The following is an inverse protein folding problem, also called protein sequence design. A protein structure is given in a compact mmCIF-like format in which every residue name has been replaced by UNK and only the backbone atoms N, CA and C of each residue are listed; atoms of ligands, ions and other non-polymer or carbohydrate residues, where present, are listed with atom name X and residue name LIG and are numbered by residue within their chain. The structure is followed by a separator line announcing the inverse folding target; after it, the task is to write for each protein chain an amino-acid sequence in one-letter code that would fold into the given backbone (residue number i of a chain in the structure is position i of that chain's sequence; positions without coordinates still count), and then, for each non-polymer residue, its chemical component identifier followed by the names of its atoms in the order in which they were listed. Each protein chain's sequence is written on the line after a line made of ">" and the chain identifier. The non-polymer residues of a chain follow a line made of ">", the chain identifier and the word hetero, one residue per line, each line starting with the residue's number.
data_IF_568239637092
#
_entry.id   IF_568239637092
#
_cell.length_a   1.000
_cell.length_b   1.000
_cell.length_c   1.000
_cell.angle_alpha   90.00
_cell.angle_beta   90.00
_cell.angle_gamma   90.00
#
_symmetry.space_group_name_H-M   'P 1'
#
loop_
_entity.id
_entity.type
_entity.pdbx_description
1 polymer ?
#
# COMPACT_ATOMS: atom_id res chain seq x y z
N UNK A 1 8.76 -27.93 -17.01
CA UNK A 1 8.46 -27.16 -15.45
C UNK A 1 9.90 -27.28 -14.56
N UNK A 2 10.81 -27.19 -14.56
CA UNK A 2 11.88 -27.47 -13.45
C UNK A 2 11.04 -27.35 -11.99
N UNK A 3 10.46 -28.18 -11.33
CA UNK A 3 10.45 -28.09 -9.52
C UNK A 3 11.22 -27.26 -9.20
N UNK A 4 11.93 -25.84 -9.02
CA UNK A 4 12.23 -25.34 -8.02
C UNK A 4 12.04 -26.36 -6.79
N UNK A 5 13.05 -26.49 -6.16
CA UNK A 5 13.60 -27.14 -4.86
C UNK A 5 12.98 -25.49 -4.14
N UNK A 6 11.54 -25.61 -3.53
CA UNK A 6 11.31 -24.83 -1.91
C UNK A 6 12.14 -25.29 -1.25
N UNK A 7 12.86 -24.18 -1.63
CA UNK A 7 13.81 -24.46 -0.14
C UNK A 7 13.03 -24.45 1.39
N UNK A 8 12.69 -24.38 2.58
CA UNK A 8 12.46 -24.29 3.64
C UNK A 8 13.64 -23.01 4.26
N UNK A 9 12.91 -21.79 3.79
CA UNK A 9 13.53 -20.96 4.42
C UNK A 9 12.88 -20.54 5.67
N UNK A 10 13.97 -20.57 6.88
CA UNK A 10 13.37 -20.22 8.10
C UNK A 10 13.37 -18.81 8.05
N UNK A 11 12.87 -17.62 8.43
CA UNK A 11 12.64 -16.64 7.87
C UNK A 11 13.43 -15.62 9.17
N UNK A 12 14.58 -15.70 8.83
CA UNK A 12 15.20 -14.60 10.28
C UNK A 12 14.38 -13.19 9.83
N UNK A 13 13.26 -13.02 10.82
CA UNK A 13 12.45 -11.80 10.85
C UNK A 13 13.73 -10.99 11.68
N UNK A 14 14.71 -11.13 12.38
CA UNK A 14 15.16 -9.44 12.40
C UNK A 14 16.19 -9.28 11.47
N UNK A 15 16.73 -10.16 10.58
CA UNK A 15 17.20 -9.55 9.21
C UNK A 15 16.40 -8.83 7.85
N UNK A 16 15.20 -9.50 8.22
CA UNK A 16 13.78 -9.01 7.49
C UNK A 16 13.69 -7.45 8.12
N UNK A 17 13.57 -7.05 9.37
CA UNK A 17 13.44 -5.85 9.95
C UNK A 17 14.74 -4.65 9.79
N UNK A 18 15.67 -5.27 9.94
CA UNK A 18 16.65 -4.76 9.30
C UNK A 18 16.72 -4.05 7.96
N UNK A 19 16.58 -5.16 7.35
CA UNK A 19 16.36 -4.66 5.74
C UNK A 19 15.30 -3.71 5.61
N UNK A 20 14.64 -3.82 5.78
CA UNK A 20 13.13 -2.63 5.78
C UNK A 20 13.14 -1.74 6.36
N UNK A 21 13.72 -1.68 7.80
CA UNK A 21 14.31 -0.47 8.49
C UNK A 21 15.51 0.41 7.78
N UNK A 22 16.22 -0.04 7.20
CA UNK A 22 17.46 0.29 6.32
C UNK A 22 16.27 1.02 4.96
N UNK A 23 15.74 0.26 4.59
CA UNK A 23 15.25 0.48 3.02
C UNK A 23 14.13 2.15 2.90
N UNK A 24 13.15 1.46 4.16
CA UNK A 24 12.63 3.11 4.47
C UNK A 24 13.02 4.35 4.87
N UNK A 25 14.31 4.03 5.98
CA UNK A 25 15.47 5.60 5.95
C UNK A 25 15.61 6.02 5.20
N UNK A 26 16.67 4.95 4.13
CA UNK A 26 17.41 5.64 3.07
C UNK A 26 15.77 6.33 2.28
N UNK A 27 14.65 5.86 2.16
CA UNK A 27 14.07 6.52 1.33
C UNK A 27 12.70 7.92 2.06
N UNK A 28 13.19 8.08 3.21
CA UNK A 28 12.79 9.21 4.23
C UNK A 28 14.16 10.72 3.79
N UNK A 29 15.41 10.07 3.45
CA UNK A 29 16.15 11.06 3.30
C UNK A 29 15.88 11.84 2.20
N UNK A 30 15.03 12.84 1.84
CA UNK A 30 14.62 13.85 1.05
C UNK A 30 14.88 15.06 1.41
N UNK A 31 15.14 16.34 0.08
CA UNK A 31 15.13 17.62 0.09
C UNK A 31 13.74 18.00 0.35
N UNK A 32 12.51 17.03 0.08
CA UNK A 32 11.26 17.43 0.48
C UNK A 32 10.82 16.94 1.09
N UNK A 33 9.27 17.58 1.42
CA UNK A 33 8.56 16.67 2.79
C UNK A 33 8.10 15.39 1.94
N UNK A 34 8.01 14.10 2.95
CA UNK A 34 7.99 12.78 2.67
C UNK A 34 6.26 12.64 3.66
N UNK A 35 5.87 11.53 3.28
CA UNK A 35 4.67 11.23 3.97
C UNK A 35 4.58 9.59 3.24
N UNK A 36 3.02 8.96 4.11
CA UNK A 36 2.95 7.78 3.39
C UNK A 36 1.33 7.71 3.22
N UNK A 37 1.07 6.62 2.14
CA UNK A 37 -0.59 6.21 2.37
C UNK A 37 -0.86 4.92 3.01
N UNK A 38 -1.94 4.79 4.09
CA UNK A 38 -2.09 4.73 5.14
C UNK A 38 -3.80 3.57 4.65
N UNK A 39 -3.77 2.53 4.30
CA UNK A 39 -5.23 1.62 4.09
C UNK A 39 -5.77 1.23 5.20
N UNK A 40 -4.68 0.94 5.90
CA UNK A 40 -5.10 0.06 7.60
C UNK A 40 -4.63 -1.46 6.97
N UNK A 41 -4.29 -1.62 6.07
CA UNK A 41 -3.56 -3.03 5.87
C UNK A 41 -2.35 -3.42 6.29
N UNK A 42 -1.55 -4.32 6.57
CA UNK A 42 -0.74 -4.65 6.94
C UNK A 42 0.62 -3.94 6.71
N UNK A 43 0.58 -3.95 5.16
CA UNK A 43 1.91 -3.27 4.32
C UNK A 43 2.34 -1.75 4.48
N UNK A 44 0.72 -1.24 4.42
CA UNK A 44 1.04 0.24 4.30
C UNK A 44 0.93 0.95 5.69
N UNK A 45 1.05 0.12 6.91
CA UNK A 45 0.63 -0.01 8.56
C UNK A 45 2.21 -0.20 8.95
N UNK A 46 2.85 -1.09 8.25
CA UNK A 46 4.28 -1.40 8.97
C UNK A 46 4.97 -0.31 8.14
N UNK A 47 5.22 0.31 6.94
CA UNK A 47 5.61 0.97 6.84
C UNK A 47 5.07 2.44 6.95
N UNK A 48 4.34 2.29 7.54
CA UNK A 48 3.92 3.77 8.24
C UNK A 48 4.75 4.23 9.97
N UNK A 49 4.51 2.58 10.38
CA UNK A 49 5.22 2.79 11.20
C UNK A 49 6.87 2.93 11.02
N UNK A 50 7.35 2.65 10.64
CA UNK A 50 8.95 2.09 10.29
C UNK A 50 9.07 3.78 9.88
N UNK A 51 8.55 4.47 9.18
CA UNK A 51 8.60 5.77 8.73
C UNK A 51 8.57 6.88 9.75
N UNK A 52 7.53 6.37 11.00
CA UNK A 52 6.70 6.98 12.02
C UNK A 52 8.18 7.25 12.89
N UNK A 53 9.08 5.99 13.44
CA UNK A 53 9.59 5.71 14.45
C UNK A 53 11.32 6.01 13.48
N UNK A 54 11.61 6.80 12.15
CA UNK A 54 12.96 6.91 11.92
C UNK A 54 12.72 8.21 10.92
N UNK A 55 11.28 9.14 10.89
CA UNK A 55 11.63 10.23 10.80
C UNK A 55 11.58 11.21 12.00
N UNK A 56 12.42 12.25 11.71
CA UNK A 56 12.42 13.59 12.94
C UNK A 56 11.46 14.21 13.14
N UNK A 57 10.58 14.49 12.35
CA UNK A 57 9.51 14.79 12.94
C UNK A 57 8.18 13.72 12.89
N UNK A 58 6.65 14.11 12.96
CA UNK A 58 5.86 14.14 12.46
C UNK A 58 5.29 13.26 11.45
N UNK A 59 5.57 12.28 11.13
CA UNK A 59 5.05 12.22 9.70
C UNK A 59 3.64 11.98 9.38
N UNK A 60 3.42 12.25 8.24
CA UNK A 60 2.02 12.83 7.81
C UNK A 60 1.78 11.39 7.02
N UNK A 61 0.48 11.36 7.20
CA UNK A 61 -0.18 10.02 6.31
C UNK A 61 -1.26 10.37 5.88
N UNK A 62 -1.76 9.54 4.63
CA UNK A 62 -3.23 10.09 3.88
C UNK A 62 -3.48 8.98 3.57
N UNK A 63 -4.65 8.80 4.39
CA UNK A 63 -5.76 8.08 3.62
C UNK A 63 -7.18 7.63 2.86
N UNK A 64 -7.52 7.20 2.02
CA UNK A 64 -8.97 7.35 1.22
C UNK A 64 -10.22 6.58 2.01
N UNK A 65 -11.45 6.95 1.73
CA UNK A 65 -12.64 6.80 2.33
C UNK A 65 -13.22 7.05 1.39
N UNK A 66 -14.32 5.88 1.59
CA UNK A 66 -15.74 5.95 0.81
C UNK A 66 -16.80 6.35 1.89
N UNK A 67 -17.83 7.64 1.22
CA UNK A 67 -19.32 7.93 2.28
C UNK A 67 -19.85 7.43 2.14
N UNK A 68 -20.00 6.09 1.81
CA UNK A 68 -21.47 5.22 1.54
C UNK A 68 -20.50 3.93 2.46
N UNK A 69 -19.59 3.72 2.90
CA UNK A 69 -19.06 2.40 3.94
C UNK A 69 -18.93 2.30 5.28
N UNK A 70 -19.81 1.62 5.79
CA UNK A 70 -20.18 1.96 7.17
C UNK A 70 -19.17 1.17 8.25
N UNK A 71 -18.13 -0.20 7.25
CA UNK A 71 -17.22 -0.14 8.01
C UNK A 71 -15.87 0.06 7.28
N UNK A 72 -15.29 1.10 7.38
CA UNK A 72 -14.04 1.64 6.19
C UNK A 72 -13.08 1.37 6.81
N UNK A 73 -12.09 0.48 5.71
CA UNK A 73 -10.39 0.88 5.71
C UNK A 73 -10.49 1.78 7.14
N UNK A 74 -10.71 3.21 6.50
CA UNK A 74 -10.41 4.29 7.49
C UNK A 74 -10.58 4.44 8.82
N UNK A 75 -11.44 3.62 9.73
CA UNK A 75 -11.46 3.34 10.82
C UNK A 75 -10.17 2.62 11.65
N UNK A 76 -9.59 1.55 10.47
CA UNK A 76 -8.67 0.89 11.33
C UNK A 76 -7.23 1.99 11.05
N UNK A 77 -6.92 2.68 9.44
CA UNK A 77 -6.38 3.55 9.57
C UNK A 77 -5.92 4.54 10.32
N UNK A 78 -7.49 4.88 10.92
CA UNK A 78 -6.88 6.23 11.90
C UNK A 78 -6.48 5.22 13.50
N UNK A 79 -6.90 4.18 14.06
CA UNK A 79 -6.04 3.66 15.10
C UNK A 79 -5.01 3.50 15.09
N UNK A 80 -4.33 2.96 13.73
CA UNK A 80 -2.65 3.19 13.44
C UNK A 80 -2.34 4.47 13.77
N UNK A 81 -2.92 5.36 12.88
CA UNK A 81 -2.26 6.77 12.94
C UNK A 81 -1.98 7.27 14.14
N UNK A 82 -3.16 7.03 14.95
CA UNK A 82 -3.37 7.93 16.20
C UNK A 82 -2.44 6.75 17.40
N UNK A 83 -1.83 5.38 17.19
CA UNK A 83 -1.14 4.73 17.88
C UNK A 83 0.78 5.37 17.22
N UNK A 84 0.71 5.42 16.15
CA UNK A 84 1.83 5.91 15.45
C UNK A 84 1.82 7.46 15.64
N UNK A 85 1.02 8.21 16.59
CA UNK A 85 1.17 9.22 16.40
C UNK A 85 1.36 10.52 15.11
N UNK A 86 0.74 9.85 14.32
CA UNK A 86 1.08 10.32 12.82
C UNK A 86 0.25 11.77 12.47
N UNK A 87 0.54 12.58 12.10
CA UNK A 87 -0.40 13.75 11.64
C UNK A 87 -1.42 13.08 10.31
N UNK A 88 -2.61 12.51 10.53
CA UNK A 88 -3.60 11.66 9.88
C UNK A 88 -4.55 12.97 9.22
N UNK A 89 -4.01 12.66 7.66
CA UNK A 89 -5.06 13.12 6.83
C UNK A 89 -6.06 12.23 5.93
N UNK A 90 -7.48 12.47 5.67
CA UNK A 90 -8.24 11.54 5.05
C UNK A 90 -8.90 12.35 4.09
N UNK A 91 -9.25 11.70 3.03
CA UNK A 91 -9.80 11.65 1.85
C UNK A 91 -11.01 11.22 2.14
N UNK A 92 -12.41 11.91 1.58
CA UNK A 92 -13.46 11.17 1.71
C UNK A 92 -13.83 11.04 0.06
N UNK A 93 -14.18 9.72 -0.78
CA UNK A 93 -14.42 9.65 -2.13
C UNK A 93 -16.04 10.08 -2.25
N UNK A 94 -16.77 10.99 -3.30
CA UNK A 94 -17.72 10.88 -3.28
C UNK A 94 -17.85 10.33 -5.04
N UNK A 95 -19.27 10.06 -5.37
CA UNK A 95 -19.00 9.27 -6.73
C UNK A 95 -19.37 10.02 -7.90
N UNK A 96 -19.31 11.27 -8.09
CA UNK A 96 -18.93 12.63 -8.77
C UNK A 96 -17.62 12.48 -9.07
N UNK A 97 -16.63 12.63 -8.11
CA UNK A 97 -15.09 12.46 -8.06
C UNK A 97 -14.71 11.42 -8.80
N UNK A 98 -15.03 10.08 -8.58
CA UNK A 98 -14.94 8.96 -9.63
C UNK A 98 -14.85 9.06 -11.03
N UNK A 99 -16.03 9.58 -11.02
CA UNK A 99 -17.14 9.99 -12.42
C UNK A 99 -15.75 10.95 -13.54
N UNK A 100 -15.87 12.01 -13.01
CA UNK A 100 -15.11 13.00 -13.16
C UNK A 100 -13.65 12.88 -13.73
N UNK A 101 -12.92 11.82 -12.73
CA UNK A 101 -11.33 11.00 -12.93
C UNK A 101 -11.49 10.23 -13.78
N UNK A 102 -12.55 9.60 -13.75
CA UNK A 102 -12.52 8.47 -15.34
C UNK A 102 -12.10 8.72 -16.78
N UNK A 103 -13.22 10.08 -16.74
CA UNK A 103 -13.52 10.70 -17.77
C UNK A 103 -12.09 11.17 -17.88
N UNK A 104 -11.05 11.72 -17.21
CA UNK A 104 -9.69 12.78 -17.39
C UNK A 104 -8.65 11.58 -17.10
N UNK A 105 -8.92 10.04 -17.10
CA UNK A 105 -7.86 9.36 -16.81
C UNK A 105 -6.99 8.98 -18.15
N UNK A 106 -7.19 9.09 -19.06
CA UNK A 106 -5.95 8.87 -20.46
C UNK A 106 -5.20 10.31 -19.97
N UNK A 107 -5.50 11.61 -20.09
CA UNK A 107 -4.52 12.51 -19.60
C UNK A 107 -3.53 12.34 -18.39
N UNK A 108 -3.93 11.70 -17.60
CA UNK A 108 -2.93 11.02 -16.57
C UNK A 108 -1.88 10.08 -16.77
N UNK A 109 -2.40 9.07 -17.76
CA UNK A 109 -2.05 7.85 -18.08
C UNK A 109 -1.46 7.43 -19.61
N UNK A 110 0.09 7.47 -19.61
CA UNK A 110 0.41 7.45 -20.87
C UNK A 110 -0.17 5.91 -21.99
N UNK A 111 -0.55 4.81 -20.87
CA UNK A 111 -0.93 3.96 -21.49
C UNK A 111 -2.60 3.09 -20.57
N UNK A 112 -2.94 2.71 -21.23
CA UNK A 112 -4.32 2.05 -20.44
C UNK A 112 -3.95 1.08 -19.57
N UNK A 113 -4.24 1.38 -18.76
CA UNK A 113 -4.01 0.44 -17.09
C UNK A 113 -5.27 0.15 -16.76
N UNK A 114 -5.67 -1.19 -16.72
CA UNK A 114 -6.67 -2.55 -16.12
C UNK A 114 -6.86 -2.74 -14.77
N UNK A 115 -5.98 -1.54 -14.06
CA UNK A 115 -6.22 -1.71 -12.62
C UNK A 115 -7.39 -0.92 -11.90
N UNK A 116 -8.32 -1.71 -11.27
CA UNK A 116 -9.39 -0.46 -10.70
C UNK A 116 -8.92 0.19 -9.93
N UNK A 117 -7.59 -0.06 -9.25
CA UNK A 117 -7.11 0.84 -7.99
C UNK A 117 -6.81 2.50 -8.66
N UNK A 118 -6.06 2.50 -10.00
CA UNK A 118 -5.76 3.73 -10.20
C UNK A 118 -6.32 4.85 -9.84
N UNK A 119 -7.92 4.65 -10.17
CA UNK A 119 -8.55 6.23 -9.88
C UNK A 119 -8.41 6.43 -8.48
N UNK A 120 -9.17 6.03 -7.48
CA UNK A 120 -8.45 5.85 -5.59
C UNK A 120 -7.09 6.48 -5.42
N UNK A 121 -5.68 6.06 -6.37
CA UNK A 121 -4.56 5.89 -6.17
C UNK A 121 -4.47 7.76 -7.19
N UNK A 122 -5.14 7.90 -8.02
CA UNK A 122 -4.70 9.38 -8.88
C UNK A 122 -5.32 10.64 -7.88
N UNK A 123 -6.64 10.06 -7.32
CA UNK A 123 -7.60 11.17 -5.86
C UNK A 123 -6.80 11.40 -4.97
N UNK A 124 -6.20 9.97 -4.67
CA UNK A 124 -5.43 9.83 -3.11
C UNK A 124 -3.85 11.10 -3.23
N UNK A 125 -2.96 10.61 -4.72
CA UNK A 125 -2.29 11.05 -5.00
C UNK A 125 -2.08 12.46 -4.96
N UNK A 126 -3.48 13.11 -5.96
CA UNK A 126 -3.36 15.05 -6.01
C UNK A 126 -4.12 15.34 -4.60
N UNK A 127 -4.47 15.15 -3.92
CA UNK A 127 -4.90 15.29 -2.72
C UNK A 127 -3.60 15.13 -1.80
N UNK A 128 -2.82 14.50 -1.46
CA UNK A 128 -1.61 14.29 -0.99
C UNK A 128 -0.40 15.34 -1.41
N UNK A 129 -0.90 15.37 -2.53
CA UNK A 129 0.59 16.31 -3.34
C UNK A 129 0.15 17.89 -2.99
N UNK A 130 -0.82 18.48 -2.35
CA UNK A 130 -0.92 19.51 -1.44
C UNK A 130 -0.27 19.68 -0.41
N UNK A 131 0.48 18.74 -0.03
CA UNK A 131 1.24 18.79 1.24
C UNK A 131 2.79 18.65 1.58
N UNK A 132 3.04 17.04 0.77
CA UNK A 132 3.70 16.49 0.49
C UNK A 132 4.29 16.32 -1.11
N UNK A 133 5.54 15.78 -1.71
CA UNK A 133 6.26 15.51 -2.56
C UNK A 133 5.93 13.90 -2.65
N UNK A 134 6.55 13.53 -1.78
CA UNK A 134 7.31 12.01 -2.37
C UNK A 134 6.22 11.43 -1.04
N UNK A 135 5.79 9.89 -1.44
CA UNK A 135 5.08 9.68 -0.37
C UNK A 135 5.32 7.89 -1.22
N UNK A 136 5.61 7.21 0.51
CA UNK A 136 5.75 6.03 0.67
C UNK A 136 4.65 5.14 0.90
N UNK A 137 4.95 4.05 -0.02
CA UNK A 137 3.62 2.78 0.06
C UNK A 137 3.83 1.74 0.67
N UNK A 138 2.64 0.97 0.91
CA UNK A 138 2.75 -0.60 1.11
C UNK A 138 2.64 -1.59 -0.48
N UNK A 139 2.73 -1.03 -1.39
CA UNK A 139 2.93 -1.46 -2.85
C UNK A 139 4.03 -2.53 -3.23
N UNK A 140 3.39 -3.85 -3.65
CA UNK A 140 4.52 -5.10 -3.25
C UNK A 140 4.55 -5.80 -2.80
N UNK A 141 3.95 -5.61 -1.86
CA UNK A 141 4.06 -6.07 -0.26
C UNK A 141 3.47 -7.82 -0.13
N UNK A 142 2.24 -7.34 -1.06
CA UNK A 142 1.26 -8.72 -1.15
C UNK A 142 2.37 -9.87 -2.77
N UNK A 143 2.60 -8.99 -3.58
CA UNK A 143 3.74 -9.18 -4.35
C UNK A 143 4.97 -10.80 -3.51
N UNK A 144 5.48 -9.79 -2.89
CA UNK A 144 6.86 -10.35 -1.94
C UNK A 144 6.22 -11.45 -0.94
N UNK A 145 5.22 -11.01 0.09
CA UNK A 145 5.03 -12.09 0.67
C UNK A 145 3.72 -13.07 0.59
N UNK A 146 3.30 -12.71 -0.69
CA UNK A 146 1.89 -13.92 -0.55
C UNK A 146 1.10 -13.31 -0.19
N UNK A 147 0.49 -11.75 -0.01
CA UNK A 147 -0.82 -11.44 0.64
C UNK A 147 -1.72 -11.70 -0.61
N UNK A 148 -1.94 -12.11 -1.82
CA UNK A 148 -2.49 -12.16 -2.62
C UNK A 148 -3.59 -13.50 -2.65
N UNK A 149 -5.17 -14.00 -2.43
CA UNK A 149 -5.93 -14.82 -2.26
C UNK A 149 -5.63 -15.85 -3.57
N UNK A 150 -5.40 -15.41 -4.51
CA UNK A 150 -4.79 -16.25 -5.78
C UNK A 150 -3.68 -17.16 -5.41
N UNK A 151 -2.72 -16.51 -4.31
CA UNK A 151 -1.45 -17.58 -4.21
C UNK A 151 -2.02 -19.07 -3.48
N UNK A 152 -3.03 -18.95 -2.56
CA UNK A 152 -3.08 -20.05 -2.01
C UNK A 152 -4.06 -21.18 -2.43
N UNK A 153 -4.91 -20.31 -3.95
CA UNK A 153 -6.08 -21.28 -4.77
C UNK A 153 -4.72 -21.78 -5.64
N UNK A 154 -3.69 -21.25 -6.46
CA UNK A 154 -2.74 -21.66 -7.37
C UNK A 154 -2.33 -23.15 -6.54
N UNK A 155 -1.65 -23.24 -5.31
CA UNK A 155 -1.11 -24.30 -4.35
C UNK A 155 -2.56 -25.35 -4.67
N UNK A 156 -3.92 -25.02 -4.52
CA UNK A 156 -5.13 -25.76 -4.43
C UNK A 156 -5.21 -26.82 -6.29
N UNK A 157 -4.81 -25.91 -6.89
CA UNK A 157 -5.63 -25.54 -8.62
C UNK A 157 -4.13 -26.71 -8.78
N UNK A 158 -2.81 -26.54 -8.35
CA UNK A 158 -1.80 -26.87 -8.88
C UNK A 158 -1.50 -28.68 -8.77
N UNK A 159 -2.50 -29.05 -7.52
CA UNK A 159 -2.82 -30.20 -7.00
C UNK A 159 -3.83 -30.98 -7.87
N UNK A 160 -4.76 -30.49 -8.20
CA UNK A 160 -5.76 -30.63 -8.93
C UNK A 160 -5.27 -30.96 -10.60
N UNK A 161 -4.45 -30.18 -10.97
CA UNK A 161 -4.22 -30.38 -12.25
C UNK A 161 -3.33 -31.80 -12.68
N UNK A 162 -2.75 -32.29 -11.90
CA UNK A 162 -2.00 -33.65 -11.25
C UNK A 162 -2.61 -35.02 -11.90
N UNK A 163 -3.95 -34.73 -11.60
CA UNK A 163 -5.09 -35.88 -11.20
C UNK A 163 -5.20 -36.41 -12.50
N UNK A 164 -5.11 -35.23 -13.89
CA UNK A 164 -6.09 -34.81 -15.23
C UNK A 164 -4.87 -34.98 -15.95
N UNK A 165 -3.72 -35.55 -15.95
CA UNK A 165 -3.12 -35.64 -16.99
C UNK A 165 -2.14 -37.31 -17.00
#
# INVERSE_FOLDING_TARGET
>A
YRKSQIQTFDPNLNKLDDVLNNVVRNQLEADVEVGTFLSGGIDSSLITAIASKNHKKKITCFTLGFEEESFSEVDQAKRFADFLDCNHKILFLKKDDLLETIVNIQDIYDEPLGDPAQIPTVLLSKFASKSIKVALTGDGGDELFGGYNRYLFSEKLSKLSLIHI
#
